data_IF_094653182035
#
_entry.id   IF_094653182035
#
_cell.length_a   1.000
_cell.length_b   1.000
_cell.length_c   1.000
_cell.angle_alpha   90.00
_cell.angle_beta   90.00
_cell.angle_gamma   90.00
#
_symmetry.space_group_name_H-M   'P 1'
#
loop_
_entity.id
_entity.type
_entity.pdbx_description
1 polymer ?
#
# COMPACT_ATOMS: atom_id res chain seq x y z
N UNK A 1 -18.49 30.43 -32.80
CA UNK A 1 -17.35 31.22 -33.11
C UNK A 1 -16.23 30.25 -32.80
N UNK A 2 -15.37 29.85 -33.89
CA UNK A 2 -14.19 28.88 -33.53
C UNK A 2 -12.92 29.25 -33.02
N UNK A 3 -12.29 28.49 -32.25
CA UNK A 3 -11.06 28.86 -32.07
C UNK A 3 -9.93 27.14 -31.48
N UNK A 4 -9.87 26.91 -32.63
CA UNK A 4 -8.95 25.42 -33.06
C UNK A 4 -7.64 26.46 -32.40
N UNK A 5 -6.89 25.71 -30.93
CA UNK A 5 -5.45 25.80 -30.95
C UNK A 5 -4.72 24.56 -31.07
N UNK A 6 -4.30 23.81 -31.72
CA UNK A 6 -2.72 23.25 -32.25
C UNK A 6 -1.70 23.56 -31.62
N UNK A 7 -1.29 22.31 -30.98
CA UNK A 7 0.34 22.47 -30.29
C UNK A 7 0.80 21.77 -30.42
N UNK A 8 1.68 21.04 -31.42
CA UNK A 8 2.40 20.11 -32.10
C UNK A 8 3.64 20.84 -31.15
N UNK A 9 3.91 20.18 -30.04
CA UNK A 9 6.43 19.89 -30.06
C UNK A 9 6.60 18.65 -30.28
N UNK A 10 7.41 18.23 -31.17
CA UNK A 10 8.55 17.25 -31.22
C UNK A 10 9.44 17.61 -29.76
N UNK A 11 9.91 16.49 -29.51
CA UNK A 11 10.56 16.23 -28.49
C UNK A 11 11.98 14.71 -28.01
N UNK A 12 12.65 14.78 -29.00
CA UNK A 12 13.54 13.72 -29.15
C UNK A 12 14.16 13.91 -28.08
N UNK A 13 14.53 13.20 -27.00
CA UNK A 13 15.44 12.95 -26.32
C UNK A 13 15.98 11.56 -25.86
N UNK A 14 17.32 11.62 -25.86
CA UNK A 14 18.43 10.45 -26.03
C UNK A 14 18.80 10.07 -24.92
N UNK A 15 18.81 8.43 -24.78
CA UNK A 15 19.30 7.83 -23.57
C UNK A 15 20.66 7.31 -24.02
N UNK A 16 20.79 7.72 -22.37
CA UNK A 16 22.95 6.99 -21.97
C UNK A 16 22.45 5.76 -21.48
N UNK A 17 22.99 4.65 -21.89
CA UNK A 17 23.23 3.36 -21.24
C UNK A 17 24.12 3.51 -19.48
N UNK A 18 23.45 2.79 -19.06
CA UNK A 18 24.37 2.82 -18.16
C UNK A 18 24.42 1.44 -17.57
N UNK A 19 25.95 1.12 -17.70
CA UNK A 19 26.33 -0.25 -17.58
C UNK A 19 26.24 -0.62 -16.35
N UNK A 20 25.84 -1.91 -15.89
CA UNK A 20 25.90 -2.31 -14.34
C UNK A 20 26.39 -3.37 -14.32
N UNK A 21 27.52 -3.25 -13.54
CA UNK A 21 28.59 -3.70 -12.96
C UNK A 21 27.99 -4.86 -12.05
N UNK A 22 28.51 -6.68 -12.75
CA UNK A 22 27.79 -7.31 -11.97
C UNK A 22 28.70 -7.18 -10.51
N UNK A 23 29.20 -7.11 -9.36
CA UNK A 23 29.28 -7.71 -8.16
C UNK A 23 29.72 -9.07 -8.23
N UNK A 24 30.53 -9.92 -8.45
CA UNK A 24 30.31 -11.92 -7.64
C UNK A 24 30.41 -11.87 -6.05
N UNK A 25 29.10 -11.87 -5.37
CA UNK A 25 29.18 -12.44 -4.29
C UNK A 25 30.17 -13.67 -3.84
N UNK A 26 31.05 -13.69 -3.37
CA UNK A 26 31.84 -14.83 -3.04
C UNK A 26 31.31 -15.79 -1.70
N UNK A 27 30.98 -16.94 -1.41
CA UNK A 27 30.03 -17.44 -0.43
C UNK A 27 30.63 -17.43 1.17
N UNK A 28 29.98 -16.75 1.89
CA UNK A 28 30.90 -16.69 2.90
C UNK A 28 30.48 -18.26 3.80
N UNK A 29 31.32 -18.89 4.17
CA UNK A 29 31.56 -20.04 5.13
C UNK A 29 31.36 -19.69 6.28
N UNK A 30 30.49 -19.25 6.78
CA UNK A 30 30.27 -19.45 8.53
C UNK A 30 30.54 -21.01 9.14
N UNK A 31 30.97 -20.33 10.58
CA UNK A 31 31.55 -22.04 10.71
C UNK A 31 30.03 -21.95 12.28
N UNK A 32 29.71 -23.14 12.61
CA UNK A 32 28.65 -23.14 13.60
C UNK A 32 29.11 -22.91 14.82
N UNK A 33 28.57 -21.86 15.73
CA UNK A 33 28.49 -21.18 17.10
C UNK A 33 27.53 -22.07 17.60
N UNK A 34 28.15 -23.32 18.82
CA UNK A 34 27.48 -24.40 19.66
C UNK A 34 27.08 -23.09 20.19
N UNK A 35 25.07 -22.88 20.81
CA UNK A 35 24.52 -22.09 21.48
C UNK A 35 24.77 -23.07 23.27
N UNK A 36 25.24 -22.23 24.45
CA UNK A 36 24.57 -22.57 25.66
C UNK A 36 23.64 -21.85 25.77
N UNK A 37 22.51 -23.40 26.47
CA UNK A 37 21.46 -23.22 26.74
C UNK A 37 21.21 -22.29 28.23
N UNK A 38 20.53 -21.09 28.16
CA UNK A 38 20.48 -20.56 29.43
C UNK A 38 19.22 -20.07 29.85
N UNK A 39 18.50 -20.25 30.03
CA UNK A 39 16.81 -20.38 30.32
C UNK A 39 17.19 -19.76 31.42
N UNK A 40 16.61 -18.39 31.55
CA UNK A 40 16.05 -16.94 32.49
C UNK A 40 15.28 -16.36 31.75
N UNK A 41 13.76 -16.67 32.46
CA UNK A 41 12.90 -15.65 32.02
C UNK A 41 12.72 -14.44 32.33
N UNK A 42 12.83 -14.15 31.49
CA UNK A 42 12.03 -12.24 31.76
C UNK A 42 11.19 -12.21 30.85
N UNK A 43 9.90 -12.20 31.55
CA UNK A 43 9.00 -11.99 31.05
C UNK A 43 8.61 -10.21 30.86
N UNK A 44 9.34 -9.60 29.56
CA UNK A 44 9.17 -8.56 28.80
C UNK A 44 7.88 -8.06 28.23
N UNK A 45 7.07 -6.60 28.58
CA UNK A 45 6.05 -6.52 28.08
C UNK A 45 6.02 -6.82 26.47
N UNK A 46 5.44 -7.75 26.35
CA UNK A 46 5.15 -8.36 25.08
C UNK A 46 4.36 -7.00 23.93
N UNK A 47 4.74 -5.84 23.84
CA UNK A 47 4.45 -5.06 22.86
C UNK A 47 4.67 -5.66 21.35
N UNK A 48 4.38 -6.15 20.95
CA UNK A 48 4.78 -7.48 19.89
C UNK A 48 3.87 -7.70 18.75
N UNK A 49 2.29 -7.50 18.97
CA UNK A 49 1.72 -8.60 18.31
C UNK A 49 0.73 -7.07 17.17
N UNK A 50 0.96 -5.65 17.13
CA UNK A 50 0.47 -4.86 16.10
C UNK A 50 0.89 -5.32 14.79
N UNK A 51 1.95 -5.63 14.23
CA UNK A 51 2.43 -5.93 13.41
C UNK A 51 2.11 -6.92 12.32
N UNK A 52 2.08 -8.07 13.27
CA UNK A 52 1.85 -9.69 12.27
C UNK A 52 -0.14 -9.29 12.38
N UNK A 53 -0.61 -8.75 12.78
CA UNK A 53 -1.94 -8.63 12.61
C UNK A 53 -2.35 -8.19 11.41
N UNK A 54 -1.80 -6.52 11.16
CA UNK A 54 -1.83 -5.97 10.11
C UNK A 54 -1.79 -6.24 8.72
N UNK A 55 -0.43 -7.18 9.18
CA UNK A 55 -0.27 -8.14 7.43
C UNK A 55 -1.49 -9.31 7.35
N UNK A 56 -1.76 -9.66 7.92
CA UNK A 56 -2.72 -10.73 8.31
C UNK A 56 -3.90 -9.93 7.50
N UNK A 57 -4.29 -8.64 8.04
CA UNK A 57 -5.53 -8.06 7.79
C UNK A 57 -5.68 -8.03 6.58
N UNK A 58 -4.47 -7.18 5.56
CA UNK A 58 -4.32 -6.87 4.15
C UNK A 58 -4.02 -7.76 3.85
N UNK A 59 -3.36 -8.99 4.15
CA UNK A 59 -3.58 -10.32 3.46
C UNK A 59 -5.31 -10.45 2.79
N UNK A 60 -5.97 -10.95 3.96
CA UNK A 60 -7.28 -10.95 3.62
C UNK A 60 -8.05 -10.38 3.20
N UNK A 61 -7.80 -8.73 3.18
CA UNK A 61 -8.55 -7.57 2.45
C UNK A 61 -8.32 -7.53 0.97
N UNK A 62 -7.59 -8.00 0.46
CA UNK A 62 -6.42 -8.49 -0.63
C UNK A 62 -7.26 -9.39 -1.42
N UNK A 63 -7.59 -10.50 -0.50
CA UNK A 63 -8.00 -11.81 -0.57
C UNK A 63 -9.95 -11.42 -1.23
N UNK A 64 -10.14 -10.45 -0.41
CA UNK A 64 -11.17 -9.98 -0.94
C UNK A 64 -11.31 -9.07 -2.18
N UNK A 65 -10.59 -8.42 -2.29
CA UNK A 65 -10.40 -7.43 -3.30
C UNK A 65 -10.57 -8.36 -4.76
N UNK A 66 -9.53 -9.35 -4.69
CA UNK A 66 -9.22 -10.06 -5.69
C UNK A 66 -10.56 -10.91 -5.87
N UNK A 67 -11.28 -11.37 -5.45
CA UNK A 67 -12.46 -12.17 -5.28
C UNK A 67 -13.61 -11.50 -6.12
N UNK A 68 -13.69 -10.14 -5.59
CA UNK A 68 -14.72 -9.40 -6.17
C UNK A 68 -14.64 -8.79 -7.48
N UNK A 69 -13.51 -8.53 -7.62
CA UNK A 69 -12.61 -8.42 -8.99
C UNK A 69 -13.24 -9.59 -10.09
N UNK A 70 -13.92 -9.54 -10.53
CA UNK A 70 -14.55 -10.73 -11.40
C UNK A 70 -14.27 -10.62 -12.88
N UNK A 71 -13.25 -9.95 -13.10
CA UNK A 71 -12.65 -9.32 -14.39
C UNK A 71 -11.44 -9.90 -14.26
N UNK A 72 -10.87 -10.11 -13.45
CA UNK A 72 -9.31 -10.43 -12.90
C UNK A 72 -7.89 -9.65 -13.55
N UNK A 73 -8.37 -8.04 -13.75
CA UNK A 73 -8.14 -7.04 -14.59
C UNK A 73 -6.97 -6.68 -13.40
N UNK A 74 -6.81 -6.45 -12.11
CA UNK A 74 -6.74 -5.73 -10.50
C UNK A 74 -7.71 -4.15 -10.39
N UNK A 75 -8.75 -4.54 -11.61
CA UNK A 75 -9.90 -2.86 -11.40
C UNK A 75 -10.86 -3.23 -10.73
N UNK A 76 -11.45 -3.09 -9.82
CA UNK A 76 -12.99 -2.96 -8.56
C UNK A 76 -13.58 -1.93 -9.28
N UNK A 77 -14.59 -1.92 -9.71
CA UNK A 77 -15.53 -1.08 -10.05
C UNK A 77 -16.73 -1.04 -8.55
N UNK A 78 -17.54 0.07 -9.01
CA UNK A 78 -18.16 0.31 -8.42
C UNK A 78 -19.21 -0.72 -7.90
N UNK A 79 -20.29 -1.38 -9.13
CA UNK A 79 -20.52 -2.40 -8.93
C UNK A 79 -20.54 -3.66 -8.75
N UNK A 80 -19.17 -3.90 -9.06
CA UNK A 80 -18.05 -5.52 -8.34
C UNK A 80 -17.84 -5.22 -6.92
N UNK A 81 -17.50 -3.51 -5.98
CA UNK A 81 -18.26 -3.71 -5.01
C UNK A 81 -19.05 -3.61 -4.22
N UNK A 82 -20.06 -3.52 -4.96
CA UNK A 82 -21.24 -3.14 -4.47
C UNK A 82 -22.05 -4.57 -4.39
N UNK A 83 -21.67 -5.79 -5.52
CA UNK A 83 -21.97 -6.96 -5.13
C UNK A 83 -21.17 -7.63 -4.51
N UNK A 84 -19.85 -7.69 -4.01
CA UNK A 84 -19.06 -8.48 -3.20
C UNK A 84 -19.38 -7.89 -1.79
N UNK A 85 -20.40 -7.26 -1.31
CA UNK A 85 -20.55 -6.51 0.05
C UNK A 85 -19.48 -5.58 0.76
N UNK A 86 -18.21 -5.11 -0.28
CA UNK A 86 -17.53 -4.54 0.44
C UNK A 86 -17.50 -3.11 0.69
N UNK A 87 -18.20 -2.88 2.01
CA UNK A 87 -19.24 -1.58 2.63
C UNK A 87 -18.32 -0.16 2.65
N UNK A 88 -16.83 -0.76 3.10
CA UNK A 88 -15.81 0.61 2.79
C UNK A 88 -15.62 0.87 1.54
N UNK A 89 -15.31 0.31 0.33
CA UNK A 89 -15.24 0.85 -0.68
C UNK A 89 -16.15 1.81 -1.57
N UNK A 90 -17.25 0.66 -1.49
CA UNK A 90 -18.83 1.46 -1.77
C UNK A 90 -18.96 2.89 -0.96
N UNK A 91 -18.71 2.91 -0.01
CA UNK A 91 -19.23 4.29 0.66
C UNK A 91 -18.09 5.42 0.50
N UNK A 92 -16.71 5.28 0.18
CA UNK A 92 -15.89 5.89 -0.16
C UNK A 92 -15.36 5.98 -1.48
N UNK A 93 -15.76 5.14 -2.40
CA UNK A 93 -15.73 4.81 -4.10
C UNK A 93 -15.03 6.48 -4.45
N UNK A 94 -15.79 7.43 -4.33
CA UNK A 94 -15.61 8.36 -4.81
C UNK A 94 -14.44 9.24 -4.44
N UNK A 95 -13.89 9.13 -3.09
CA UNK A 95 -12.67 9.88 -2.43
C UNK A 95 -11.47 8.54 -2.85
N UNK A 96 -10.99 7.73 -3.15
CA UNK A 96 -11.00 6.75 -3.73
C UNK A 96 -10.60 6.77 -4.90
N UNK A 97 -11.38 6.64 -5.87
CA UNK A 97 -11.20 6.90 -6.95
C UNK A 97 -10.81 8.74 -7.61
N UNK A 98 -9.80 9.13 -7.32
CA UNK A 98 -9.41 10.23 -7.02
C UNK A 98 -8.92 10.92 -8.78
N UNK A 99 -9.02 9.87 -9.39
CA UNK A 99 -8.62 10.12 -11.12
C UNK A 99 -10.00 10.37 -11.61
N UNK A 100 -10.96 10.00 -11.07
CA UNK A 100 -12.29 9.70 -11.64
C UNK A 100 -12.43 8.63 -12.53
N UNK A 101 -11.62 7.34 -12.40
CA UNK A 101 -11.63 6.80 -13.70
C UNK A 101 -12.97 5.22 -13.74
N UNK A 102 -13.57 5.53 -12.54
CA UNK A 102 -14.62 4.63 -12.97
C UNK A 102 -14.39 3.19 -11.79
N UNK A 103 -13.14 2.93 -11.75
CA UNK A 103 -12.34 2.04 -11.34
C UNK A 103 -11.42 2.68 -10.18
N UNK A 104 -11.18 1.58 -9.39
CA UNK A 104 -9.94 1.58 -8.09
C UNK A 104 -9.50 0.36 -8.11
N UNK A 105 -8.01 0.30 -7.98
CA UNK A 105 -7.08 -0.50 -7.58
C UNK A 105 -6.95 -1.06 -6.25
N UNK A 106 -6.04 -2.20 -6.17
CA UNK A 106 -5.97 -2.25 -4.50
C UNK A 106 -5.00 -1.41 -4.18
N UNK A 107 -3.83 -0.36 -4.54
CA UNK A 107 -3.13 0.35 -4.07
C UNK A 107 -4.24 1.67 -3.98
N UNK A 108 -5.01 1.96 -4.91
CA UNK A 108 -5.34 3.23 -4.36
C UNK A 108 -6.83 3.00 -2.81
N UNK A 109 -6.96 2.07 -2.88
CA UNK A 109 -7.95 2.00 -1.47
C UNK A 109 -6.75 1.59 -0.95
N UNK A 110 -5.49 0.89 -0.43
CA UNK A 110 -4.82 0.94 0.16
C UNK A 110 -3.81 2.56 1.03
N UNK A 111 -3.49 3.54 -0.43
CA UNK A 111 -3.17 4.86 -0.41
C UNK A 111 -4.33 5.34 0.25
N UNK A 112 -5.75 5.58 0.05
CA UNK A 112 -6.92 6.07 0.67
C UNK A 112 -6.68 5.59 2.25
N UNK A 113 -6.87 4.55 2.25
CA UNK A 113 -6.97 4.19 3.99
C UNK A 113 -5.50 4.59 4.57
N UNK A 114 -4.36 4.84 4.24
CA UNK A 114 -3.13 5.53 4.68
C UNK A 114 -3.01 6.78 5.29
N UNK A 115 -3.75 7.85 3.63
CA UNK A 115 -3.88 9.24 4.09
C UNK A 115 -4.98 9.40 4.75
N UNK A 116 -6.29 8.62 5.48
CA UNK A 116 -7.10 8.49 6.42
C UNK A 116 -6.89 8.40 7.85
N UNK A 117 -5.76 7.59 8.08
CA UNK A 117 -5.40 7.27 9.56
C UNK A 117 -4.43 8.36 9.76
N UNK A 118 -3.26 8.95 8.56
CA UNK A 118 -2.31 10.03 8.83
C UNK A 118 -2.84 11.46 9.27
N UNK A 119 -4.41 11.34 8.53
CA UNK A 119 -5.25 12.88 9.10
C UNK A 119 -5.81 12.44 10.07
N UNK A 120 -6.03 11.10 10.28
CA UNK A 120 -6.68 10.52 12.42
C UNK A 120 -5.88 11.00 13.15
N UNK A 121 -4.17 10.40 12.36
CA UNK A 121 -3.35 10.94 13.26
C UNK A 121 -3.02 12.55 13.75
N UNK A 122 -3.28 13.22 12.87
CA UNK A 122 -2.72 14.62 12.89
C UNK A 122 -3.53 15.56 13.78
N UNK A 123 -5.30 15.27 13.35
CA UNK A 123 -6.51 15.74 13.70
C UNK A 123 -6.00 15.42 15.92
N UNK A 124 -5.53 13.87 15.90
CA UNK A 124 -5.70 13.72 17.53
C UNK A 124 -4.29 14.26 18.08
N UNK A 125 -3.42 14.22 17.67
CA UNK A 125 -1.73 15.09 17.87
C UNK A 125 -2.11 16.31 18.29
N UNK A 126 -2.98 17.13 17.36
CA UNK A 126 -3.53 18.65 17.76
C UNK A 126 -4.18 18.89 18.46
N UNK A 127 -5.50 17.87 18.84
CA UNK A 127 -6.11 17.92 19.93
C UNK A 127 -5.26 17.74 21.68
N UNK A 128 -4.36 16.59 21.36
CA UNK A 128 -3.02 16.74 22.44
C UNK A 128 -2.56 18.07 22.72
N UNK A 129 -1.96 18.69 21.72
CA UNK A 129 -1.04 19.93 21.46
C UNK A 129 -1.94 21.11 22.51
N UNK A 130 -3.63 21.16 22.51
CA UNK A 130 -4.40 22.32 22.59
C UNK A 130 -5.03 21.78 23.93
N UNK A 131 -4.24 20.90 24.91
CA UNK A 131 -4.87 20.54 26.12
C UNK A 131 -3.89 21.02 26.83
N UNK A 132 -2.51 21.05 26.42
CA UNK A 132 -1.58 21.92 27.27
C UNK A 132 -1.20 23.47 27.64
#
# INVERSE_FOLDING_TARGET
MRRTTMFALLGLAALPAVAVAQTTNAPSSNPPMSTPSGSMGMSGPQHGHHHGDWHRAMRQFHKKFDAANTTHDGHLTLAQAQKADLKMIVANFPAIDTQHRGYVTFNDVVAWRLDTIAAHMEKRAAELRAKD
#
